data_IF_693069376461
#
_entry.id   IF_693069376461
#
_cell.length_a   1.000
_cell.length_b   1.000
_cell.length_c   1.000
_cell.angle_alpha   90.00
_cell.angle_beta   90.00
_cell.angle_gamma   90.00
#
_symmetry.space_group_name_H-M   'P 1'
#
loop_
_entity.id
_entity.type
_entity.pdbx_description
1 polymer ?
#
# COMPACT_ATOMS: atom_id res chain seq x y z
N UNK A 1 24.12 -20.69 0.45
CA UNK A 1 22.78 -20.50 1.37
C UNK A 1 22.94 -20.33 3.32
N UNK A 2 24.14 -20.64 3.80
CA UNK A 2 24.31 -20.53 5.26
C UNK A 2 24.82 -19.18 5.19
N UNK A 3 26.50 -19.41 4.49
CA UNK A 3 27.06 -18.35 4.21
C UNK A 3 26.64 -16.97 3.45
N UNK A 4 26.12 -17.26 2.74
CA UNK A 4 25.38 -15.93 2.17
C UNK A 4 23.95 -15.01 3.07
N UNK A 5 23.23 -15.94 4.21
CA UNK A 5 22.32 -15.85 4.98
C UNK A 5 23.43 -14.47 5.88
N UNK A 6 24.06 -14.58 6.20
CA UNK A 6 24.95 -14.29 7.05
C UNK A 6 25.17 -13.15 6.92
N UNK A 7 26.35 -13.11 5.95
CA UNK A 7 26.37 -11.86 5.22
C UNK A 7 25.49 -10.70 5.08
N UNK A 8 24.55 -10.98 4.31
CA UNK A 8 22.70 -10.32 4.24
C UNK A 8 22.39 -10.04 5.72
N UNK A 9 22.43 -10.35 6.58
CA UNK A 9 22.07 -9.91 7.99
C UNK A 9 22.87 -8.92 8.76
N UNK A 10 24.93 -9.19 8.55
CA UNK A 10 25.43 -8.22 8.75
C UNK A 10 25.43 -7.07 8.04
N UNK A 11 24.90 -6.86 6.80
CA UNK A 11 25.05 -5.92 6.14
C UNK A 11 23.39 -5.44 6.36
N UNK A 12 22.15 -5.60 6.41
CA UNK A 12 21.18 -5.49 7.17
C UNK A 12 21.59 -4.90 8.80
N UNK A 13 22.08 -5.34 9.69
CA UNK A 13 22.35 -4.64 10.82
C UNK A 13 23.52 -3.41 10.71
N UNK A 14 24.46 -3.14 9.69
CA UNK A 14 25.22 -2.26 9.52
C UNK A 14 24.47 -1.08 8.90
N UNK A 15 23.49 -1.19 8.11
CA UNK A 15 22.07 -0.21 7.34
C UNK A 15 21.76 0.39 8.43
N UNK A 16 21.25 -0.33 9.70
CA UNK A 16 20.25 0.02 10.42
C UNK A 16 21.24 1.27 11.52
N UNK A 17 22.17 0.30 11.68
CA UNK A 17 23.55 1.25 13.36
C UNK A 17 23.38 2.61 11.87
N UNK A 18 23.81 2.86 10.46
CA UNK A 18 24.37 4.06 9.70
C UNK A 18 22.64 5.07 9.54
N UNK A 19 21.84 4.29 9.83
CA UNK A 19 20.15 4.61 9.99
C UNK A 19 20.41 5.77 11.43
N UNK A 20 20.29 5.02 12.39
CA UNK A 20 20.93 5.78 13.46
C UNK A 20 21.59 6.80 13.66
N UNK A 21 22.64 6.67 13.37
CA UNK A 21 23.71 7.76 13.17
C UNK A 21 23.20 8.56 12.12
N UNK A 22 21.79 8.80 11.85
CA UNK A 22 21.74 10.02 10.44
C UNK A 22 22.90 10.02 9.31
N UNK A 23 23.44 8.31 8.68
CA UNK A 23 23.98 9.05 7.91
C UNK A 23 23.68 8.46 6.44
N UNK A 24 21.85 8.44 6.27
CA UNK A 24 21.27 7.46 6.06
C UNK A 24 20.25 8.22 6.00
N UNK A 25 19.47 9.03 5.63
CA UNK A 25 18.25 9.26 5.31
C UNK A 25 17.08 9.40 4.37
N UNK A 26 17.32 8.91 3.13
CA UNK A 26 16.40 8.40 2.33
C UNK A 26 15.90 7.10 2.26
N UNK A 27 14.68 7.19 2.91
CA UNK A 27 13.43 6.26 2.70
C UNK A 27 12.40 5.90 1.62
N UNK A 28 11.59 5.37 2.04
CA UNK A 28 10.93 4.45 0.80
C UNK A 28 9.51 4.11 1.82
N UNK A 29 8.35 5.07 1.08
CA UNK A 29 7.40 4.56 2.20
C UNK A 29 6.29 4.02 0.99
N UNK A 30 5.74 2.99 1.39
CA UNK A 30 4.45 1.65 0.73
C UNK A 30 3.42 2.44 1.51
N UNK A 31 2.81 4.04 0.84
CA UNK A 31 1.52 4.45 1.28
C UNK A 31 0.23 4.20 1.00
N UNK A 32 -0.09 3.08 0.18
CA UNK A 32 -1.11 2.03 -0.23
C UNK A 32 -1.91 1.64 1.17
N UNK A 33 -2.86 1.49 0.97
CA UNK A 33 -3.65 0.74 2.02
C UNK A 33 -3.32 -0.87 2.34
N UNK A 34 -3.75 -0.99 3.03
CA UNK A 34 -3.39 -2.59 2.97
C UNK A 34 -4.39 -4.03 2.34
N UNK A 35 -3.78 -4.80 2.00
CA UNK A 35 -4.38 -5.75 1.10
C UNK A 35 -4.26 -5.22 -0.61
N UNK A 36 -3.44 -4.78 -0.86
CA UNK A 36 -3.30 -4.27 -2.13
C UNK A 36 -1.57 -4.61 -2.69
N UNK A 37 -1.04 -5.32 -2.33
CA UNK A 37 0.52 -6.12 -2.33
C UNK A 37 1.26 -5.50 -1.24
N UNK A 38 0.83 -5.43 0.06
CA UNK A 38 2.22 -4.80 0.58
C UNK A 38 2.74 -5.90 1.21
N UNK A 39 2.71 -7.35 1.50
CA UNK A 39 3.28 -8.24 1.78
C UNK A 39 4.49 -8.52 0.56
N UNK A 40 3.98 -8.77 -0.65
CA UNK A 40 5.06 -9.06 -1.94
C UNK A 40 5.95 -7.62 -1.77
N UNK A 41 5.49 -6.47 -1.59
CA UNK A 41 6.31 -5.43 -1.80
C UNK A 41 7.28 -5.45 -0.27
N UNK A 42 7.07 -5.96 0.39
CA UNK A 42 7.84 -5.94 1.48
C UNK A 42 9.23 -6.93 1.26
N UNK A 43 8.08 -8.35 0.86
CA UNK A 43 9.23 -9.21 0.28
C UNK A 43 10.68 -8.87 -0.48
N UNK A 44 10.01 -7.73 -1.66
CA UNK A 44 10.80 -7.37 -2.54
C UNK A 44 12.08 -6.35 -1.88
N UNK A 45 11.50 -5.49 -0.69
CA UNK A 45 12.29 -4.44 0.23
C UNK A 45 13.44 -4.98 0.69
N UNK A 46 13.08 -6.41 1.17
CA UNK A 46 13.73 -7.57 1.96
C UNK A 46 14.75 -7.89 0.85
N UNK A 47 14.51 -8.23 -0.32
CA UNK A 47 15.17 -9.29 -1.16
C UNK A 47 16.57 -8.29 -1.81
N UNK A 48 16.07 -6.81 -1.81
CA UNK A 48 17.30 -5.68 -1.96
C UNK A 48 18.21 -5.92 -0.77
N UNK A 49 18.16 -6.22 0.32
CA UNK A 49 18.43 -6.22 1.72
C UNK A 49 18.70 -4.91 2.31
N UNK A 50 17.11 -4.34 2.06
CA UNK A 50 16.77 -3.16 3.23
C UNK A 50 16.07 -3.92 4.10
N UNK A 51 16.55 -2.70 5.40
CA UNK A 51 15.85 -3.19 6.52
C UNK A 51 14.19 -2.29 6.33
N UNK A 52 13.24 -3.55 6.51
CA UNK A 52 12.22 -3.41 6.15
C UNK A 52 11.05 -3.49 7.64
N UNK A 53 10.49 -2.08 8.19
CA UNK A 53 9.05 -2.23 8.65
C UNK A 53 7.67 -2.67 7.97
N UNK A 54 7.51 -3.60 8.35
CA UNK A 54 6.09 -3.88 8.05
C UNK A 54 4.86 -4.30 8.86
N UNK A 55 4.03 -3.11 8.95
CA UNK A 55 3.44 -2.95 10.44
C UNK A 55 3.05 -1.05 10.10
N UNK A 56 2.00 -1.42 10.76
CA UNK A 56 1.00 -0.11 11.12
C UNK A 56 1.66 1.46 12.17
N UNK A 57 2.71 0.93 12.80
CA UNK A 57 3.20 1.66 14.06
C UNK A 57 4.25 3.13 13.30
N UNK A 58 4.53 2.70 12.28
CA UNK A 58 5.22 3.91 11.38
C UNK A 58 3.97 4.94 11.16
N UNK A 59 2.92 4.69 10.70
CA UNK A 59 2.04 5.32 10.42
C UNK A 59 1.46 6.50 11.18
N UNK A 60 1.50 6.59 12.13
CA UNK A 60 1.20 7.98 13.87
C UNK A 60 2.75 8.97 13.20
N UNK A 61 3.84 8.70 12.44
CA UNK A 61 4.83 9.98 12.03
C UNK A 61 5.39 9.99 13.09
N UNK A 62 5.22 10.11 14.19
CA UNK A 62 6.07 10.31 15.59
C UNK A 62 6.89 9.38 16.48
N UNK A 63 7.03 8.62 15.73
CA UNK A 63 8.37 7.37 16.42
C UNK A 63 9.43 7.38 15.56
N UNK A 64 9.72 9.17 15.40
CA UNK A 64 11.35 8.97 14.89
C UNK A 64 12.74 7.90 15.32
N UNK A 65 12.44 6.93 16.33
CA UNK A 65 13.45 6.20 16.21
C UNK A 65 13.07 4.98 15.20
N UNK A 66 11.80 4.54 15.27
CA UNK A 66 11.66 3.88 14.59
C UNK A 66 11.86 4.03 12.83
N UNK A 67 11.65 5.50 12.48
CA UNK A 67 11.15 5.85 10.99
C UNK A 67 12.82 6.25 10.75
N UNK A 68 13.88 6.11 11.62
CA UNK A 68 15.32 6.32 11.27
C UNK A 68 15.70 5.21 11.67
N UNK A 69 15.28 3.84 12.18
CA UNK A 69 15.23 2.24 12.09
C UNK A 69 15.37 1.68 11.06
N UNK A 70 14.53 2.17 10.07
CA UNK A 70 14.25 1.24 8.96
C UNK A 70 14.63 2.02 7.94
N UNK A 71 14.62 1.71 6.43
CA UNK A 71 14.99 2.22 5.23
C UNK A 71 13.33 2.40 4.55
N UNK A 72 12.63 1.19 4.64
CA UNK A 72 11.51 0.55 4.25
C UNK A 72 10.67 0.55 5.06
N UNK A 73 9.24 0.75 4.80
CA UNK A 73 7.70 0.95 5.47
C UNK A 73 6.80 0.75 5.03
N UNK A 74 5.86 -0.30 5.01
CA UNK A 74 4.31 -0.98 4.43
C UNK A 74 3.80 -1.10 5.18
N UNK A 75 2.52 -1.60 4.68
CA UNK A 75 1.16 -2.02 5.30
C UNK A 75 0.26 -0.97 6.24
N UNK A 76 0.33 0.15 5.34
CA UNK A 76 -0.93 1.24 5.63
C UNK A 76 -0.14 2.97 4.89
N UNK A 77 -1.52 3.52 5.64
CA UNK A 77 -1.42 5.01 4.95
C UNK A 77 -0.88 6.06 6.16
N UNK A 78 0.09 6.84 5.77
CA UNK A 78 0.49 7.39 7.17
C UNK A 78 -0.49 8.61 7.29
N UNK A 79 -0.29 9.19 8.78
CA UNK A 79 -1.64 9.86 9.22
C UNK A 79 -1.05 11.25 8.88
N UNK A 80 0.11 11.53 8.80
CA UNK A 80 0.23 12.64 8.06
C UNK A 80 1.40 13.00 6.92
N UNK A 81 0.97 12.76 5.65
CA UNK A 81 2.01 12.27 4.37
C UNK A 81 2.85 13.36 4.65
N UNK A 82 2.60 15.16 4.98
CA UNK A 82 3.31 16.13 4.66
C UNK A 82 4.34 16.03 5.73
N UNK A 83 4.10 15.86 7.03
CA UNK A 83 4.80 15.77 8.00
C UNK A 83 6.25 15.19 7.44
N UNK A 84 5.84 13.48 7.28
CA UNK A 84 6.39 12.41 7.04
C UNK A 84 7.74 13.07 5.80
N UNK A 85 7.23 13.38 4.70
CA UNK A 85 7.50 13.97 3.75
C UNK A 85 8.73 15.17 4.50
N UNK A 86 8.41 15.99 4.90
CA UNK A 86 9.44 17.30 5.43
C UNK A 86 10.53 16.22 6.21
N UNK A 87 10.01 15.01 6.75
CA UNK A 87 11.26 14.76 8.30
C UNK A 87 12.11 14.10 7.68
N UNK A 88 11.92 13.31 6.49
CA UNK A 88 13.06 12.70 5.46
C UNK A 88 13.07 13.17 4.24
N UNK A 89 13.64 14.28 4.10
CA UNK A 89 13.76 14.62 2.68
C UNK A 89 14.50 13.86 1.43
N UNK A 90 14.09 13.89 0.52
CA UNK A 90 14.44 12.92 -1.00
C UNK A 90 14.28 11.41 -0.88
N UNK A 91 13.50 11.12 0.55
CA UNK A 91 12.55 9.67 0.66
C UNK A 91 12.05 9.56 -0.86
N UNK A 92 11.04 8.24 -1.06
CA UNK A 92 10.37 8.15 -2.59
C UNK A 92 9.33 7.13 -1.36
N UNK A 93 8.07 7.60 -2.53
CA UNK A 93 6.61 7.12 -2.15
C UNK A 93 6.17 6.14 -2.95
N UNK A 94 5.63 4.80 -3.06
CA UNK A 94 5.00 3.90 -3.59
C UNK A 94 3.13 4.37 -3.34
N UNK A 95 2.61 4.52 -4.00
CA UNK A 95 1.01 4.19 -4.25
C UNK A 95 1.15 2.87 -4.66
N UNK A 96 1.18 1.49 -3.78
CA UNK A 96 0.16 0.34 -4.45
C UNK A 96 -1.05 0.43 -4.12
N UNK A 97 -1.64 -0.09 -5.43
CA UNK A 97 -3.01 -0.20 -5.70
C UNK A 97 -3.68 -1.54 -5.84
N UNK A 98 -5.10 -1.25 -6.45
CA UNK A 98 -5.98 -2.89 -6.17
C UNK A 98 -7.45 -2.22 -6.95
N UNK A 99 -7.84 -3.06 -7.66
CA UNK A 99 -9.46 -3.00 -8.13
C UNK A 99 -10.27 -2.77 -6.74
N UNK A 100 -11.15 -1.56 -6.80
CA UNK A 100 -12.26 -1.47 -5.46
C UNK A 100 -12.41 -2.85 -5.20
N UNK A 101 -13.16 -3.70 -6.18
CA UNK A 101 -14.16 -5.18 -5.91
C UNK A 101 -12.70 -6.04 -5.17
N UNK A 102 -12.23 -6.19 -5.62
CA UNK A 102 -10.51 -7.80 -5.36
C UNK A 102 -10.41 -6.37 -3.95
N UNK A 103 -9.94 -5.10 -3.38
CA UNK A 103 -9.37 -4.80 -2.59
C UNK A 103 -10.55 -5.05 -1.43
N UNK A 104 -11.81 -4.52 -1.23
CA UNK A 104 -12.52 -4.97 -0.56
C UNK A 104 -12.98 -6.29 0.29
N UNK A 105 -13.26 -7.36 -1.03
CA UNK A 105 -13.34 -8.18 -0.83
C UNK A 105 -12.04 -9.09 -0.20
N UNK A 106 -11.26 -8.97 -0.36
CA UNK A 106 -9.64 -9.09 0.23
C UNK A 106 -9.31 -8.91 1.90
N UNK A 107 -10.35 -7.48 2.44
CA UNK A 107 -9.97 -7.34 3.58
C UNK A 107 -11.04 -7.45 4.06
N UNK A 108 -12.72 -7.77 3.51
CA UNK A 108 -13.46 -8.86 4.30
C UNK A 108 -13.47 -10.15 4.30
N UNK A 109 -12.50 -10.89 3.82
CA UNK A 109 -12.03 -12.02 4.32
C UNK A 109 -11.49 -12.39 4.91
N UNK A 110 -10.46 -10.95 5.46
CA UNK A 110 -8.80 -10.91 6.14
C UNK A 110 -10.26 -10.81 7.83
N UNK A 111 -11.08 -10.29 7.94
CA UNK A 111 -11.69 -9.78 8.73
C UNK A 111 -12.57 -11.19 9.59
N UNK A 112 -13.32 -11.60 8.73
CA UNK A 112 -13.61 -13.03 8.62
C UNK A 112 -13.08 -14.14 9.28
N UNK A 113 -11.74 -14.03 8.66
CA UNK A 113 -10.19 -14.88 9.41
C UNK A 113 -10.06 -14.68 10.61
N UNK A 114 -10.15 -13.08 11.01
CA UNK A 114 -9.48 -12.78 12.24
C UNK A 114 -10.51 -13.19 13.07
N UNK A 115 -12.09 -13.10 13.02
CA UNK A 115 -12.83 -13.45 13.91
C UNK A 115 -12.87 -15.32 13.97
N UNK A 116 -13.04 -15.82 12.95
CA UNK A 116 -12.62 -17.36 13.43
C UNK A 116 -11.88 -17.25 14.02
N UNK A 117 -10.37 -16.77 14.22
CA UNK A 117 -9.36 -17.21 15.28
C UNK A 117 -9.10 -16.22 16.19
N UNK A 118 -10.23 -15.87 16.64
CA UNK A 118 -10.34 -14.35 17.84
C UNK A 118 -9.25 -13.59 18.01
N UNK A 119 -8.81 -13.16 16.81
CA UNK A 119 -7.71 -12.40 16.87
C UNK A 119 -8.08 -10.65 16.43
N UNK A 120 -9.37 -11.12 16.11
CA UNK A 120 -10.11 -9.86 15.66
C UNK A 120 -10.53 -8.42 16.67
N UNK A 121 -10.41 -7.51 16.29
CA UNK A 121 -10.08 -6.23 17.29
C UNK A 121 -11.16 -4.96 16.37
N UNK A 122 -12.51 -4.83 16.44
CA UNK A 122 -13.19 -4.13 16.58
C UNK A 122 -12.51 -2.57 16.28
N UNK A 123 -12.58 -1.57 15.35
CA UNK A 123 -12.11 -0.52 15.30
C UNK A 123 -13.15 0.04 13.94
N UNK A 124 -13.20 1.86 13.96
CA UNK A 124 -13.22 2.33 13.10
C UNK A 124 -12.99 1.91 11.55
N UNK A 125 -11.82 1.94 11.36
CA UNK A 125 -10.70 1.39 10.21
C UNK A 125 -10.95 -0.12 10.10
N UNK A 126 -11.37 -0.42 10.52
CA UNK A 126 -11.75 -2.58 10.63
C UNK A 126 -12.61 -3.10 11.46
N UNK A 127 -13.68 -3.10 10.62
CA UNK A 127 -14.86 -3.69 10.43
C UNK A 127 -16.14 -4.65 9.87
N UNK A 128 -16.74 -5.22 9.58
CA UNK A 128 -17.27 -5.83 8.54
C UNK A 128 -18.89 -5.17 8.11
N UNK A 129 -19.26 -4.16 9.24
CA UNK A 129 -20.52 -3.38 9.11
C UNK A 129 -20.54 -2.57 7.80
N UNK A 130 -21.59 -2.08 6.96
CA UNK A 130 -22.19 -1.50 5.59
C UNK A 130 -21.33 -0.39 5.85
N UNK A 131 -21.22 0.27 7.11
CA UNK A 131 -21.32 1.72 7.55
C UNK A 131 -18.97 1.54 7.10
N UNK A 132 -18.75 0.81 7.90
CA UNK A 132 -17.07 0.45 7.91
C UNK A 132 -16.78 0.39 6.53
N UNK A 133 -17.44 -0.65 5.51
CA UNK A 133 -17.22 -0.99 4.29
C UNK A 133 -17.08 0.44 3.34
N UNK A 134 -18.43 1.39 3.34
CA UNK A 134 -18.68 2.67 2.73
C UNK A 134 -17.55 3.59 2.55
N UNK A 135 -17.09 3.63 4.24
CA UNK A 135 -16.40 4.61 4.68
C UNK A 135 -14.42 3.99 4.21
N UNK A 136 -14.57 2.70 4.26
CA UNK A 136 -12.88 1.78 3.70
C UNK A 136 -13.50 3.04 2.26
N UNK A 137 -14.11 3.00 1.40
CA UNK A 137 -14.23 3.00 -0.28
C UNK A 137 -14.25 4.71 -0.35
N UNK A 138 -14.75 5.52 0.43
CA UNK A 138 -14.34 6.80 0.35
C UNK A 138 -13.08 7.53 1.00
N UNK A 139 -12.37 6.90 2.12
CA UNK A 139 -11.38 7.08 2.86
C UNK A 139 -10.13 6.73 1.56
N UNK A 140 -10.52 5.54 0.80
CA UNK A 140 -9.22 5.45 -0.28
C UNK A 140 -9.37 6.20 -1.30
N UNK A 141 -10.52 6.30 -1.48
CA UNK A 141 -11.12 7.60 -2.99
C UNK A 141 -10.29 8.74 -2.33
N UNK A 142 -10.12 9.08 -1.30
CA UNK A 142 -9.72 11.01 -0.69
C UNK A 142 -8.68 10.36 -0.95
N UNK A 143 -8.13 9.73 -0.15
CA UNK A 143 -6.46 9.11 0.15
C UNK A 143 -5.27 9.20 -1.45
N UNK A 144 -6.41 8.58 -2.44
CA UNK A 144 -4.91 8.41 -3.24
C UNK A 144 -4.99 9.67 -3.88
N UNK A 145 -6.72 10.34 -4.39
CA UNK A 145 -6.72 11.96 -4.87
C UNK A 145 -5.75 12.61 -4.45
N UNK A 146 -5.80 12.65 -2.67
CA UNK A 146 -5.03 13.17 -2.24
C UNK A 146 -3.27 12.94 -2.65
N UNK A 147 -2.96 11.93 -2.74
CA UNK A 147 -1.24 11.49 -2.83
C UNK A 147 -1.36 12.02 -4.51
N UNK A 148 -1.76 11.69 -5.21
CA UNK A 148 -1.52 11.91 -6.59
C UNK A 148 -1.80 13.44 -6.58
N UNK A 149 -1.86 14.28 -5.96
CA UNK A 149 -2.26 15.60 -5.95
C UNK A 149 -1.36 16.57 -5.65
N UNK A 150 -0.35 15.53 -4.11
CA UNK A 150 0.23 15.99 -3.44
C UNK A 150 1.80 15.66 -4.17
N UNK A 151 1.42 14.93 -5.12
CA UNK A 151 2.77 14.57 -5.95
C UNK A 151 2.94 15.18 -7.22
N UNK A 152 1.91 15.78 -7.38
CA UNK A 152 1.64 16.16 -8.83
C UNK A 152 3.04 16.81 -9.78
N UNK A 153 3.37 17.57 -9.00
CA UNK A 153 4.90 18.35 -9.33
C UNK A 153 6.21 17.32 -9.10
N UNK A 154 6.50 16.26 -8.05
CA UNK A 154 7.01 15.63 -7.78
C UNK A 154 6.93 14.45 -8.29
N UNK A 155 7.36 14.21 -9.34
CA UNK A 155 7.14 12.45 -10.42
C UNK A 155 8.06 11.92 -9.73
N UNK A 156 9.63 12.05 -9.61
CA UNK A 156 10.37 11.35 -9.85
C UNK A 156 10.88 11.00 -8.00
N UNK A 157 9.92 11.22 -7.04
CA UNK A 157 9.89 10.66 -5.64
C UNK A 157 8.41 9.99 -5.33
N UNK A 158 8.14 9.55 -7.23
CA UNK A 158 6.09 9.04 -6.75
C UNK A 158 6.25 8.05 -7.85
N UNK A 159 5.57 6.85 -7.38
CA UNK A 159 5.49 5.80 -7.92
C UNK A 159 4.06 5.07 -7.68
N UNK A 160 3.07 4.76 -8.40
CA UNK A 160 1.96 4.43 -8.78
C UNK A 160 2.03 2.82 -9.44
N UNK A 161 1.76 1.98 -8.53
CA UNK A 161 1.56 0.54 -9.16
C UNK A 161 0.61 -0.08 -8.25
N UNK A 162 0.40 -1.53 -9.36
CA UNK A 162 -0.75 -2.52 -8.84
C UNK A 162 -0.14 -3.76 -9.22
N UNK A 163 1.01 -4.33 -7.86
CA UNK A 163 1.54 -5.16 -7.79
C UNK A 163 0.22 -6.42 -7.95
N UNK A 164 -0.73 -6.47 -8.34
CA UNK A 164 -1.78 -7.73 -7.89
C UNK A 164 -2.14 -8.09 -9.72
N UNK A 165 -1.85 -6.94 -10.55
CA UNK A 165 -2.09 -6.96 -12.05
C UNK A 165 -0.86 -6.90 -12.71
N UNK A 166 -0.21 -5.78 -12.42
CA UNK A 166 0.93 -5.45 -13.37
C UNK A 166 2.30 -6.65 -12.96
N UNK A 167 2.53 -7.50 -13.68
CA UNK A 167 3.34 -8.56 -14.03
C UNK A 167 4.94 -8.08 -13.72
N UNK A 168 5.02 -6.67 -14.08
CA UNK A 168 6.18 -5.56 -14.02
C UNK A 168 6.26 -4.76 -13.20
N UNK A 169 5.44 -4.83 -12.24
CA UNK A 169 5.77 -4.14 -10.79
C UNK A 169 6.41 -4.21 -10.01
N UNK A 170 7.54 -5.56 -9.67
CA UNK A 170 8.41 -5.37 -9.19
C UNK A 170 9.71 -4.73 -9.73
N UNK A 171 9.88 -4.90 -11.16
CA UNK A 171 10.88 -4.36 -11.84
C UNK A 171 10.68 -2.96 -11.34
N UNK A 172 9.78 -2.04 -11.82
CA UNK A 172 9.15 -1.08 -11.83
C UNK A 172 9.54 -0.01 -11.00
N UNK A 173 9.23 -0.91 -9.08
CA UNK A 173 9.63 -0.90 -7.97
C UNK A 173 11.21 -0.43 -7.97
N UNK A 174 11.56 -1.25 -8.81
CA UNK A 174 13.37 -1.39 -8.27
C UNK A 174 14.38 -0.47 -9.32
N UNK A 175 13.91 -0.12 -10.01
CA UNK A 175 13.82 0.78 -11.04
C UNK A 175 13.58 2.38 -10.80
N UNK A 176 12.57 2.68 -10.25
CA UNK A 176 12.20 3.47 -9.37
C UNK A 176 12.89 3.68 -8.12
N UNK A 177 13.45 2.88 -7.41
CA UNK A 177 14.28 2.95 -5.65
C UNK A 177 15.88 3.01 -6.41
N UNK A 178 16.41 3.03 -7.68
CA UNK A 178 17.24 3.00 -7.96
C UNK A 178 18.31 2.05 -7.75
N UNK A 179 17.63 0.59 -7.64
CA UNK A 179 18.15 -0.80 -7.10
C UNK A 179 18.46 -1.61 -7.94
N UNK A 180 19.60 -2.33 -7.75
CA UNK A 180 19.27 -3.72 -8.61
C UNK A 180 18.39 -4.53 -8.05
N UNK A 181 17.40 -5.09 -9.03
CA UNK A 181 15.93 -6.03 -8.62
C UNK A 181 16.09 -7.18 -9.08
N UNK A 182 15.50 -8.29 -8.29
CA UNK A 182 15.15 -9.24 -8.94
C UNK A 182 14.44 -9.50 -10.28
N UNK A 183 14.38 -10.21 -10.97
CA UNK A 183 13.54 -10.43 -12.51
C UNK A 183 12.60 -10.91 -12.31
N UNK A 184 12.51 -11.97 -11.23
CA UNK A 184 10.94 -12.21 -10.77
C UNK A 184 10.28 -12.38 -9.13
N UNK A 185 9.45 -11.83 -8.95
CA UNK A 185 8.56 -12.07 -7.56
C UNK A 185 8.54 -12.99 -6.92
N UNK A 186 9.09 -13.35 -5.55
CA UNK A 186 8.31 -14.43 -5.20
C UNK A 186 6.53 -14.50 -5.21
N UNK A 187 6.30 -15.16 -5.69
CA UNK A 187 4.71 -15.53 -5.69
C UNK A 187 4.17 -15.30 -4.00
N UNK A 188 4.10 -14.51 -3.04
CA UNK A 188 3.98 -15.18 -1.79
C UNK A 188 2.47 -14.11 -1.59
N UNK A 189 1.61 -14.54 -1.28
CA UNK A 189 0.35 -14.48 -0.73
C UNK A 189 -0.73 -14.02 -2.61
N UNK A 190 -0.41 -14.79 -3.48
CA UNK A 190 -1.27 -14.79 -4.47
C UNK A 190 -2.42 -15.55 -3.92
N UNK A 191 -3.59 -15.13 -3.30
CA UNK A 191 -4.81 -16.12 -2.00
C UNK A 191 -5.31 -16.66 -3.73
N UNK A 192 -5.61 -18.07 -3.66
CA UNK A 192 -6.48 -18.70 -4.61
C UNK A 192 -7.49 -17.62 -5.47
N UNK A 193 -8.17 -17.35 -6.09
CA UNK A 193 -8.92 -16.68 -6.64
C UNK A 193 -10.41 -17.80 -6.11
N UNK A 194 -10.44 -17.57 -4.82
CA UNK A 194 -11.78 -17.34 -3.97
C UNK A 194 -12.63 -17.08 -4.01
N UNK A 195 -13.58 -17.69 -4.61
CA UNK A 195 -15.25 -17.01 -4.71
C UNK A 195 -15.49 -16.26 -3.25
N UNK A 196 -15.57 -14.71 -3.17
CA UNK A 196 -16.30 -14.10 -1.87
C UNK A 196 -17.59 -15.12 -1.60
N UNK A 197 -17.50 -14.90 -0.21
CA UNK A 197 -18.63 -15.74 0.25
C UNK A 197 -20.15 -14.76 -0.19
N UNK A 198 -21.26 -15.71 -0.84
CA UNK A 198 -22.83 -14.77 -1.10
C UNK A 198 -22.34 -13.85 0.16
N UNK A 199 -22.27 -13.43 1.63
CA UNK A 199 -22.82 -12.03 2.51
C UNK A 199 -21.69 -11.18 2.22
N UNK A 200 -20.27 -11.62 1.82
CA UNK A 200 -19.30 -10.33 1.41
C UNK A 200 -19.95 -9.42 0.24
N UNK A 201 -20.56 -10.57 -0.87
CA UNK A 201 -20.99 -10.18 -2.21
C UNK A 201 -21.90 -9.13 -1.80
N UNK A 202 -23.27 -9.48 -0.68
CA UNK A 202 -24.36 -8.92 -0.98
C UNK A 202 -23.97 -7.11 0.33
N UNK A 203 -22.96 -7.68 0.98
CA UNK A 203 -22.50 -6.31 1.47
C UNK A 203 -22.27 -5.78 0.45
N UNK A 204 -21.38 -5.91 -0.05
CA UNK A 204 -20.22 -5.06 -1.32
C UNK A 204 -21.62 -4.51 -2.00
N UNK A 205 -22.46 -5.37 -2.63
CA UNK A 205 -23.56 -4.73 -3.75
C UNK A 205 -24.49 -3.65 -3.03
N UNK A 206 -24.75 -4.02 -1.73
CA UNK A 206 -25.40 -2.74 -0.28
C UNK A 206 -24.75 -1.00 -0.76
N UNK A 207 -23.35 -1.85 -0.80
CA UNK A 207 -22.16 -0.40 -0.43
C UNK A 207 -22.51 0.40 -1.97
N UNK A 208 -22.26 -0.11 -2.56
CA UNK A 208 -22.14 0.46 -4.13
C UNK A 208 -23.24 1.01 -4.62
N UNK A 209 -24.34 0.14 -4.91
CA UNK A 209 -25.63 0.72 -5.08
C UNK A 209 -26.00 1.92 -4.21
N UNK A 210 -25.44 2.17 -2.68
CA UNK A 210 -25.58 3.31 -1.70
C UNK A 210 -24.32 4.55 -2.37
N UNK A 211 -23.71 4.20 -2.68
CA UNK A 211 -22.31 5.24 -2.89
C UNK A 211 -22.80 5.71 -4.34
N UNK A 212 -23.66 5.24 -5.12
CA UNK A 212 -23.87 5.27 -6.85
C UNK A 212 -22.79 4.75 -7.38
N UNK A 213 -22.27 3.75 -7.35
CA UNK A 213 -21.10 3.50 -8.07
C UNK A 213 -21.76 2.72 -9.15
N UNK A 214 -20.90 2.72 -10.32
CA UNK A 214 -21.00 1.92 -11.71
C UNK A 214 -19.87 0.59 -11.47
N UNK A 215 -20.66 -0.76 -12.22
CA UNK A 215 -19.87 -1.69 -12.56
C UNK A 215 -18.69 -1.40 -13.14
N UNK A 216 -18.08 -0.25 -14.24
CA UNK A 216 -17.10 -0.49 -14.31
C UNK A 216 -16.01 0.13 -13.48
N UNK A 217 -16.70 0.90 -12.05
CA UNK A 217 -15.91 1.95 -11.04
C UNK A 217 -15.28 0.56 -10.47
N UNK A 218 -15.96 -0.29 -10.48
CA UNK A 218 -15.15 -1.81 -9.42
C UNK A 218 -14.25 -2.61 -10.17
N UNK A 219 -13.57 -2.14 -10.90
CA UNK A 219 -11.97 -2.81 -11.53
C UNK A 219 -11.09 -2.24 -11.52
N UNK A 220 -11.55 -0.23 -11.20
CA UNK A 220 -10.51 1.06 -11.50
C UNK A 220 -9.80 0.86 -10.17
N UNK A 221 -8.55 0.31 -10.13
CA UNK A 221 -7.49 0.59 -9.07
C UNK A 221 -7.18 1.58 -8.37
N UNK A 222 -7.00 3.05 -8.89
CA UNK A 222 -6.88 4.20 -8.34
C UNK A 222 -8.20 4.83 -7.57
N UNK A 223 -9.31 5.23 -8.45
CA UNK A 223 -10.06 5.88 -7.60
C UNK A 223 -11.32 5.84 -8.67
N UNK A 224 -12.59 5.75 -7.95
CA UNK A 224 -13.73 5.94 -8.64
C UNK A 224 -14.46 7.16 -8.50
N UNK A 225 -14.27 7.78 -9.74
CA UNK A 225 -15.02 9.15 -10.31
C UNK A 225 -16.38 9.41 -9.75
N UNK A 226 -17.45 8.72 -9.52
CA UNK A 226 -18.34 8.82 -8.98
C UNK A 226 -18.31 9.22 -7.59
N UNK A 227 -17.33 9.53 -7.18
CA UNK A 227 -17.15 9.75 -5.48
C UNK A 227 -16.22 10.76 -5.29
N UNK A 228 -16.13 11.40 -7.09
CA UNK A 228 -14.89 12.92 -6.75
C UNK A 228 -16.24 13.79 -6.83
N UNK A 229 -15.88 15.05 -5.75
CA UNK A 229 -16.73 15.86 -5.68
C UNK A 229 -16.29 17.12 -5.69
N UNK A 230 -14.87 17.31 -6.44
CA UNK A 230 -14.11 18.16 -7.06
C UNK A 230 -13.72 18.06 -8.41
N UNK A 231 -14.17 18.45 -9.32
CA UNK A 231 -14.10 18.44 -10.65
C UNK A 231 -12.78 17.91 -11.26
N UNK A 232 -11.25 18.84 -10.76
CA UNK A 232 -10.11 19.13 -10.61
C UNK A 232 -9.68 17.95 -10.87
N UNK A 233 -10.07 16.95 -9.64
CA UNK A 233 -9.57 15.62 -9.56
C UNK A 233 -9.82 15.10 -10.98
N UNK A 234 -10.51 15.03 -11.64
CA UNK A 234 -10.81 13.94 -12.75
C UNK A 234 -9.98 14.06 -14.17
N UNK A 235 -8.98 15.30 -13.61
CA UNK A 235 -8.03 15.06 -14.61
C UNK A 235 -6.79 13.80 -14.35
N UNK A 236 -7.14 12.93 -13.29
CA UNK A 236 -6.25 12.18 -12.64
C UNK A 236 -6.60 10.69 -13.26
N UNK A 237 -5.85 9.91 -13.72
CA UNK A 237 -6.31 8.55 -14.34
C UNK A 237 -6.79 7.49 -12.69
N UNK A 238 -7.62 7.35 -13.08
CA UNK A 238 -8.67 6.09 -12.15
C UNK A 238 -8.39 4.94 -12.38
N UNK A 239 -7.38 4.59 -13.17
CA UNK A 239 -6.85 3.38 -13.75
C UNK A 239 -5.12 3.22 -13.39
N UNK A 240 -4.61 2.15 -13.27
CA UNK A 240 -3.21 2.41 -13.60
C UNK A 240 -3.10 2.04 -15.36
N UNK A 241 -3.61 1.15 -16.00
CA UNK A 241 -3.82 1.54 -17.03
C UNK A 241 -3.77 2.63 -17.98
N UNK A 242 -4.35 3.80 -17.65
CA UNK A 242 -4.01 4.90 -18.00
C UNK A 242 -2.82 5.82 -17.61
N UNK A 243 -1.99 5.03 -16.83
CA UNK A 243 -0.59 5.58 -16.63
C UNK A 243 0.57 5.86 -18.03
N UNK A 244 0.77 6.87 -18.52
CA UNK A 244 1.89 6.39 -19.16
C UNK A 244 2.80 6.32 -18.91
#
# INVERSE_FOLDING_TARGET
MRFESIERAAGIRFRIILNQLGLRDKKFFAIGFNKSGTTSLDALFQSMGLPSNHGTEWRTCNDMNLLRKYDCFSDGVPDDLPKLDQSFPGSKYILQVRSLQSWVYSRLGHIQREKETGRYKASDYWDDSQSAVKQWIEHRNQHHLFVMKYFADRKDDYLIVNFTRDMQAARKVCQFMERRGVDEMPKENVGSRRTPPPEHRDLFAKCVYELGLTDAELEFDIYCPSLVSDPDFLKFPEDTSLIS
#
